data_IF_836944062264
#
_entry.id   IF_836944062264
#
_cell.length_a   1.000
_cell.length_b   1.000
_cell.length_c   1.000
_cell.angle_alpha   90.00
_cell.angle_beta   90.00
_cell.angle_gamma   90.00
#
_symmetry.space_group_name_H-M   'P 1'
#
loop_
_entity.id
_entity.type
_entity.pdbx_description
1 polymer ?
#
# COMPACT_ATOMS: atom_id res chain seq x y z
N UNK A 1 11.27 -16.66 28.52
CA UNK A 1 10.31 -15.41 29.16
C UNK A 1 11.07 -14.41 27.93
N UNK A 2 10.21 -14.19 27.28
CA UNK A 2 10.41 -12.72 25.91
C UNK A 2 9.42 -11.94 25.76
N UNK A 3 9.20 -11.22 26.44
CA UNK A 3 8.29 -10.20 26.51
C UNK A 3 8.45 -8.65 25.81
N UNK A 4 8.49 -8.85 24.38
CA UNK A 4 8.49 -8.13 23.18
C UNK A 4 7.81 -6.67 23.83
N UNK A 5 8.13 -6.21 24.60
CA UNK A 5 6.96 -4.67 24.65
C UNK A 5 6.90 -3.90 23.43
N UNK A 6 6.36 -3.18 22.94
CA UNK A 6 5.86 -2.06 21.94
C UNK A 6 6.98 -0.86 22.92
N UNK A 7 7.87 -0.89 21.94
CA UNK A 7 8.96 0.20 21.74
C UNK A 7 8.14 1.80 23.03
N UNK A 8 8.64 2.42 24.02
CA UNK A 8 8.13 2.92 24.21
C UNK A 8 8.96 4.22 23.34
N UNK A 9 8.40 4.89 22.71
CA UNK A 9 8.56 6.36 22.27
C UNK A 9 8.36 6.72 20.27
N UNK A 10 6.89 6.09 20.05
CA UNK A 10 6.59 6.56 18.92
C UNK A 10 5.57 8.09 19.13
N UNK A 11 6.30 9.24 19.06
CA UNK A 11 4.78 10.19 19.47
C UNK A 11 3.62 9.63 19.43
N UNK A 12 2.59 9.86 19.97
CA UNK A 12 1.61 9.27 20.03
C UNK A 12 -0.07 10.45 18.79
N UNK A 13 1.08 11.40 18.73
CA UNK A 13 0.60 12.33 17.29
C UNK A 13 0.50 12.23 15.95
N UNK A 14 1.58 11.16 15.80
CA UNK A 14 0.95 10.44 14.23
C UNK A 14 -0.21 9.78 14.17
N UNK A 15 -0.59 9.08 14.98
CA UNK A 15 -1.90 8.52 15.21
C UNK A 15 -3.25 9.10 15.67
N UNK A 16 -3.22 10.73 15.04
CA UNK A 16 -4.63 11.08 15.85
C UNK A 16 -5.65 10.57 15.00
N UNK A 17 -6.16 10.40 15.53
CA UNK A 17 -8.18 9.44 15.46
C UNK A 17 -8.73 11.26 14.93
N UNK A 18 -9.02 11.64 13.92
CA UNK A 18 -9.73 12.64 13.34
C UNK A 18 -10.96 12.05 12.82
N UNK A 19 -12.12 12.51 13.39
CA UNK A 19 -13.14 12.48 13.82
C UNK A 19 -13.97 12.26 11.70
N UNK A 20 -15.03 11.15 11.59
CA UNK A 20 -15.91 10.84 10.51
C UNK A 20 -16.18 9.52 10.42
N UNK A 21 -14.87 8.23 10.47
CA UNK A 21 -14.87 7.21 10.47
C UNK A 21 -14.97 6.11 11.79
N UNK A 22 -15.53 5.18 11.99
CA UNK A 22 -15.66 4.19 13.02
C UNK A 22 -14.40 4.06 13.80
N UNK A 23 -14.32 4.75 15.09
CA UNK A 23 -13.21 4.22 15.96
C UNK A 23 -12.37 2.81 15.72
N UNK A 24 -13.22 1.87 15.86
CA UNK A 24 -12.31 0.56 15.05
C UNK A 24 -11.17 0.67 13.91
N UNK A 25 -11.97 1.40 12.71
CA UNK A 25 -11.59 1.73 11.68
C UNK A 25 -10.08 2.06 11.23
N UNK A 26 -10.33 3.14 12.51
CA UNK A 26 -9.05 3.75 12.59
C UNK A 26 -7.76 3.32 13.74
N UNK A 27 -8.38 2.69 14.39
CA UNK A 27 -7.52 1.52 15.24
C UNK A 27 -6.86 0.48 14.07
N UNK A 28 -7.78 -0.33 13.10
CA UNK A 28 -7.22 -1.30 12.39
C UNK A 28 -6.25 -0.13 11.29
N UNK A 29 -6.39 0.76 10.91
CA UNK A 29 -5.65 1.33 9.65
C UNK A 29 -4.32 1.89 10.55
N UNK A 30 -4.30 2.39 11.96
CA UNK A 30 -3.31 2.38 12.93
C UNK A 30 -2.43 1.37 12.99
N UNK A 31 -2.74 0.23 13.22
CA UNK A 31 -2.44 -1.30 13.41
C UNK A 31 -1.50 -1.36 11.72
N UNK A 32 -1.91 -1.16 11.00
CA UNK A 32 -1.46 -1.49 9.90
C UNK A 32 -0.29 -0.60 9.50
N UNK A 33 -0.19 0.21 9.49
CA UNK A 33 0.89 1.28 9.46
C UNK A 33 1.53 1.09 10.11
N UNK A 34 1.29 0.42 11.54
CA UNK A 34 2.60 0.08 12.75
C UNK A 34 3.09 -0.98 12.01
N UNK A 35 2.64 -1.79 11.26
CA UNK A 35 3.72 -3.08 11.07
C UNK A 35 4.55 -3.00 9.69
N UNK A 36 3.75 -1.78 8.91
CA UNK A 36 4.09 -1.62 6.82
C UNK A 36 5.64 -0.51 8.06
N UNK A 37 5.15 0.38 8.85
CA UNK A 37 5.97 1.28 9.58
C UNK A 37 7.30 0.32 10.32
N UNK A 38 7.00 -0.83 10.65
CA UNK A 38 8.34 -1.74 11.19
C UNK A 38 7.79 -1.84 12.96
N UNK A 39 7.51 -0.86 13.01
CA UNK A 39 6.83 -0.50 15.03
C UNK A 39 6.40 -2.20 15.55
N UNK A 40 5.41 -2.97 14.35
CA UNK A 40 4.83 -4.45 14.58
C UNK A 40 5.86 -5.14 13.62
N UNK A 41 6.02 -6.26 14.30
CA UNK A 41 7.42 -7.02 13.45
C UNK A 41 6.11 -8.16 12.64
N UNK A 42 6.38 -9.26 11.65
CA UNK A 42 5.57 -10.25 11.47
C UNK A 42 5.54 -11.20 12.43
N UNK A 43 4.98 -12.01 13.31
CA UNK A 43 5.03 -12.75 14.15
C UNK A 43 4.93 -12.28 15.24
N UNK A 44 4.95 -11.36 15.60
CA UNK A 44 5.25 -10.37 17.16
C UNK A 44 3.61 -10.20 17.50
N UNK A 45 3.81 -11.05 19.08
CA UNK A 45 2.02 -11.05 19.79
C UNK A 45 2.02 -9.58 19.48
N UNK A 46 0.56 -9.54 19.99
CA UNK A 46 -0.17 -8.06 20.13
C UNK A 46 -1.14 -8.60 21.48
N UNK A 47 -1.30 -7.43 22.29
CA UNK A 47 -1.93 -7.62 23.76
C UNK A 47 -2.87 -5.94 23.54
N UNK A 48 -4.42 -6.75 23.53
CA UNK A 48 -5.27 -5.90 23.71
C UNK A 48 -5.22 -4.42 24.21
N UNK A 49 -4.20 -4.94 25.68
CA UNK A 49 -4.73 -3.88 26.92
C UNK A 49 -3.29 -2.87 26.23
N UNK A 50 -1.86 -3.20 26.15
CA UNK A 50 -1.43 -2.79 25.76
C UNK A 50 -1.45 -1.71 24.63
N UNK A 51 -2.35 -2.24 23.58
CA UNK A 51 -2.62 -1.33 22.44
C UNK A 51 -3.07 -0.47 22.61
N UNK A 52 -4.20 -0.50 23.30
CA UNK A 52 -5.17 -0.09 24.05
C UNK A 52 -4.84 1.27 24.78
N UNK A 53 -3.64 1.15 25.38
CA UNK A 53 -3.20 1.88 25.86
C UNK A 53 -2.15 3.07 24.95
N UNK A 54 -1.20 2.12 24.37
CA UNK A 54 -0.27 2.95 23.53
C UNK A 54 -1.44 3.96 22.07
N UNK A 55 -2.66 3.53 22.08
CA UNK A 55 -3.59 4.08 20.94
C UNK A 55 -4.42 5.45 22.05
N UNK A 56 -4.23 5.23 23.37
CA UNK A 56 -4.95 6.12 24.07
C UNK A 56 -6.52 5.79 24.49
N UNK A 57 -6.60 4.87 24.15
CA UNK A 57 -8.38 4.41 24.07
C UNK A 57 -8.69 3.56 24.62
N UNK A 58 -10.09 2.76 24.28
CA UNK A 58 -10.40 1.14 25.24
C UNK A 58 -10.20 0.11 24.65
N UNK A 59 -9.92 -0.89 25.06
CA UNK A 59 -9.85 -2.47 24.90
C UNK A 59 -11.40 -2.71 23.79
N UNK A 60 -12.35 -2.22 23.97
CA UNK A 60 -13.42 -2.36 22.73
C UNK A 60 -13.32 -2.50 21.41
N UNK A 61 -12.70 -1.16 21.37
CA UNK A 61 -12.53 -0.73 19.62
C UNK A 61 -11.47 -1.57 19.70
N UNK A 62 -10.47 -1.58 20.05
CA UNK A 62 -9.19 -2.46 19.43
C UNK A 62 -9.65 -3.95 19.47
N UNK A 63 -10.26 -4.68 20.44
CA UNK A 63 -10.74 -5.87 20.13
C UNK A 63 -11.24 -6.05 18.60
N UNK A 64 -12.27 -4.95 18.47
CA UNK A 64 -13.07 -5.20 17.00
C UNK A 64 -11.77 -4.81 15.90
N UNK A 65 -10.79 -3.55 16.06
CA UNK A 65 -10.45 -3.35 15.13
C UNK A 65 -9.42 -4.68 14.60
N UNK A 66 -8.74 -5.80 16.28
CA UNK A 66 -8.32 -6.73 15.95
C UNK A 66 -9.07 -7.74 14.72
N UNK A 67 -10.11 -8.54 15.28
CA UNK A 67 -10.84 -9.48 14.61
C UNK A 67 -11.79 -8.80 13.65
N UNK A 68 -11.50 -7.46 12.47
CA UNK A 68 -11.46 -7.07 11.48
C UNK A 68 -10.17 -7.65 10.51
N UNK A 69 -9.06 -7.21 11.17
CA UNK A 69 -7.78 -7.43 10.68
C UNK A 69 -7.51 -8.74 10.55
N UNK A 70 -8.04 -9.51 11.39
CA UNK A 70 -8.12 -11.28 11.58
C UNK A 70 -8.47 -12.20 10.46
N UNK A 71 -9.93 -11.65 10.37
CA UNK A 71 -10.58 -11.52 8.73
C UNK A 71 -10.20 -11.14 7.50
N UNK A 72 -9.66 -10.70 7.54
CA UNK A 72 -8.36 -10.38 6.90
C UNK A 72 -7.07 -10.86 6.57
N UNK A 73 -6.32 -11.94 7.48
CA UNK A 73 -5.38 -12.66 7.53
C UNK A 73 -4.01 -11.63 8.11
N UNK A 74 -3.97 -10.31 8.70
CA UNK A 74 -3.19 -9.49 8.66
C UNK A 74 -3.06 -9.61 9.89
N UNK A 75 -3.71 -10.18 11.23
CA UNK A 75 -3.87 -10.96 12.38
C UNK A 75 -4.15 -12.01 12.20
N UNK A 76 -3.31 -13.13 13.23
CA UNK A 76 -3.87 -14.49 13.50
C UNK A 76 -3.75 -14.95 15.33
N UNK A 77 -4.94 -15.51 15.07
CA UNK A 77 -5.21 -15.60 16.97
C UNK A 77 -4.79 -17.40 16.36
N UNK A 78 -3.98 -17.72 17.86
CA UNK A 78 -3.26 -19.00 17.95
C UNK A 78 -4.20 -19.43 19.11
N UNK A 79 -4.33 -20.39 19.51
CA UNK A 79 -5.27 -21.18 20.63
C UNK A 79 -4.12 -20.96 21.34
N UNK A 80 -4.59 -20.60 22.88
CA UNK A 80 -3.98 -20.37 23.87
C UNK A 80 -2.16 -20.10 23.82
N UNK A 81 -1.94 -18.99 22.70
CA UNK A 81 -0.46 -18.48 22.21
C UNK A 81 -1.15 -16.47 21.99
N UNK A 82 -2.49 -16.59 21.92
CA UNK A 82 -3.06 -15.05 21.56
C UNK A 82 -2.93 -14.42 20.26
N UNK A 83 -2.97 -13.74 19.96
CA UNK A 83 -2.87 -13.02 18.74
C UNK A 83 -1.76 -12.35 18.02
N UNK A 84 -1.31 -12.56 16.82
CA UNK A 84 -0.01 -12.25 16.45
C UNK A 84 -0.10 -11.52 15.20
N UNK A 85 0.93 -10.79 14.85
CA UNK A 85 0.37 -10.16 13.62
C UNK A 85 0.94 -11.55 12.12
N UNK A 86 0.24 -11.46 10.89
CA UNK A 86 0.50 -12.71 10.30
C UNK A 86 1.93 -12.72 9.42
N UNK A 87 2.01 -13.43 8.60
CA UNK A 87 3.39 -13.87 8.12
C UNK A 87 3.04 -12.59 6.87
N UNK A 88 4.39 -11.98 6.42
CA UNK A 88 4.47 -11.23 5.24
C UNK A 88 5.70 -12.10 4.68
N UNK A 89 5.73 -12.98 4.12
CA UNK A 89 7.07 -13.57 3.74
C UNK A 89 6.86 -13.61 2.78
N UNK A 90 7.98 -13.72 1.20
CA UNK A 90 7.83 -13.81 -0.06
C UNK A 90 6.66 -14.25 -0.66
N UNK A 91 6.30 -15.46 0.39
CA UNK A 91 4.96 -16.44 -0.25
C UNK A 91 3.87 -15.30 -0.36
N UNK A 92 3.16 -14.83 0.70
CA UNK A 92 2.16 -13.68 1.23
C UNK A 92 2.53 -12.80 0.43
N UNK A 93 3.37 -12.02 -0.13
CA UNK A 93 3.43 -11.14 -1.00
C UNK A 93 3.53 -11.45 -2.60
N UNK A 94 3.68 -12.40 -2.78
CA UNK A 94 3.83 -13.15 -3.92
C UNK A 94 2.00 -13.19 -4.53
N UNK A 95 1.28 -13.96 -3.58
CA UNK A 95 -0.13 -13.97 -3.64
C UNK A 95 -0.71 -12.83 -3.24
N UNK A 96 -0.58 -11.60 -2.90
CA UNK A 96 -0.95 -10.52 -2.71
C UNK A 96 -1.33 -9.90 -4.18
N UNK A 97 0.20 -9.65 -4.89
CA UNK A 97 0.72 -9.49 -6.08
C UNK A 97 -0.27 -9.83 -6.99
N UNK A 98 -0.21 -11.39 -7.04
CA UNK A 98 -1.18 -12.13 -7.90
C UNK A 98 -2.97 -11.35 -7.99
N UNK A 99 -3.15 -11.13 -6.84
CA UNK A 99 -4.87 -10.32 -6.87
C UNK A 99 -4.82 -9.41 -6.97
N UNK A 100 -3.45 -8.28 -6.40
CA UNK A 100 -3.59 -6.92 -7.06
C UNK A 100 -3.47 -7.16 -9.05
N UNK A 101 -2.86 -7.51 -9.47
CA UNK A 101 -2.59 -7.60 -11.03
C UNK A 101 -4.19 -7.70 -11.40
N UNK A 102 -5.12 -8.94 -11.08
CA UNK A 102 -5.58 -8.97 -11.86
C UNK A 102 -7.35 -8.22 -11.33
N UNK A 103 -6.93 -7.79 -9.66
CA UNK A 103 -7.73 -6.34 -10.01
C UNK A 103 -7.26 -5.28 -10.41
N UNK A 104 -6.59 -4.64 -10.75
CA UNK A 104 -6.06 -2.78 -10.68
C UNK A 104 -5.74 -3.38 -12.88
N UNK A 105 -5.73 -4.55 -13.16
CA UNK A 105 -6.02 -5.07 -14.29
C UNK A 105 -7.45 -4.32 -14.83
N UNK A 106 -8.35 -4.39 -13.93
CA UNK A 106 -9.99 -4.06 -14.54
C UNK A 106 -10.22 -3.13 -14.12
N UNK A 107 -9.20 -2.41 -12.54
CA UNK A 107 -9.22 -1.06 -12.41
C UNK A 107 -8.99 -0.04 -13.24
N UNK A 108 -7.79 -0.20 -14.07
CA UNK A 108 -7.05 0.49 -15.16
C UNK A 108 -8.10 0.64 -16.26
N UNK A 109 -8.53 -0.36 -17.00
CA UNK A 109 -9.83 -0.21 -17.89
C UNK A 109 -10.94 0.38 -17.50
N UNK A 110 -11.52 -0.01 -16.45
CA UNK A 110 -12.61 0.90 -15.97
C UNK A 110 -12.27 2.43 -16.02
N UNK A 111 -11.34 2.66 -14.93
CA UNK A 111 -11.05 4.12 -14.79
C UNK A 111 -10.79 4.73 -15.92
N UNK A 112 -10.05 4.20 -17.24
CA UNK A 112 -9.72 4.88 -18.26
C UNK A 112 -10.79 4.75 -18.91
N UNK A 113 -11.69 4.36 -19.17
CA UNK A 113 -13.22 4.68 -19.26
C UNK A 113 -13.78 5.82 -19.39
N UNK A 114 -13.96 5.76 -17.46
CA UNK A 114 -14.61 6.87 -17.02
C UNK A 114 -14.00 7.99 -17.08
N UNK A 115 -12.31 8.18 -17.23
CA UNK A 115 -11.32 9.50 -17.87
C UNK A 115 -11.62 9.61 -19.10
N UNK A 116 -11.84 9.07 -20.04
CA UNK A 116 -12.07 9.14 -21.72
C UNK A 116 -13.50 9.97 -21.78
N UNK A 117 -14.39 9.36 -20.76
CA UNK A 117 -15.62 10.15 -21.03
C UNK A 117 -15.71 11.83 -20.60
N UNK A 118 -15.14 11.32 -19.06
CA UNK A 118 -14.85 12.76 -18.41
C UNK A 118 -13.64 13.29 -18.42
N UNK A 119 -13.25 14.15 -18.74
CA UNK A 119 -11.34 14.29 -18.64
C UNK A 119 -11.09 14.89 -17.26
N UNK A 120 -12.25 16.02 -16.82
CA UNK A 120 -11.90 16.70 -15.90
C UNK A 120 -11.60 15.60 -14.69
N UNK A 121 -12.64 14.79 -14.58
CA UNK A 121 -12.14 13.65 -13.39
C UNK A 121 -10.57 13.38 -12.92
N UNK A 122 -9.82 13.53 -14.12
CA UNK A 122 -8.36 13.60 -13.81
C UNK A 122 -7.87 14.38 -12.44
N UNK A 123 -8.41 15.50 -12.36
CA UNK A 123 -7.57 16.38 -11.05
C UNK A 123 -7.77 15.46 -9.78
N UNK A 124 -8.76 14.75 -9.58
CA UNK A 124 -8.51 13.76 -8.89
C UNK A 124 -7.04 12.93 -8.91
N UNK A 125 -6.97 12.40 -9.66
CA UNK A 125 -5.20 11.79 -9.26
C UNK A 125 -4.22 12.52 -9.63
N UNK A 126 -4.48 14.08 -10.10
CA UNK A 126 -3.18 14.97 -10.10
C UNK A 126 -2.98 15.66 -8.74
N UNK A 127 -3.99 15.40 -8.06
CA UNK A 127 -4.03 15.73 -6.65
C UNK A 127 -2.86 15.01 -6.07
N UNK A 128 -3.52 13.76 -5.97
CA UNK A 128 -2.79 12.88 -5.22
C UNK A 128 -0.81 12.28 -5.55
N UNK A 129 -1.23 12.56 -7.30
CA UNK A 129 0.93 13.18 -7.87
C UNK A 129 1.30 14.14 -7.25
N UNK A 130 0.22 14.91 -6.71
CA UNK A 130 1.33 16.58 -5.72
C UNK A 130 1.86 16.23 -4.55
N UNK A 131 0.36 15.25 -3.59
CA UNK A 131 1.04 14.86 -2.34
C UNK A 131 2.18 13.25 -2.71
N UNK A 132 2.70 12.86 -3.52
CA UNK A 132 3.40 12.05 -3.92
C UNK A 132 4.58 13.01 -3.43
N UNK A 133 4.70 13.95 -4.56
CA UNK A 133 5.69 15.11 -5.04
C UNK A 133 6.00 15.98 -3.33
N UNK A 134 5.31 15.45 -2.34
CA UNK A 134 5.32 16.23 -1.07
C UNK A 134 6.34 15.24 0.04
N UNK A 135 5.73 14.22 -0.52
CA UNK A 135 6.32 12.54 0.57
C UNK A 135 8.01 12.67 0.15
N UNK A 136 8.19 12.86 -0.74
CA UNK A 136 9.44 13.02 -1.84
C UNK A 136 10.43 13.74 -1.34
N UNK A 137 9.58 15.17 -1.26
CA UNK A 137 10.17 16.32 -0.88
C UNK A 137 10.52 15.76 0.75
N UNK A 138 9.77 15.84 1.26
CA UNK A 138 9.99 15.30 2.84
C UNK A 138 10.63 14.25 3.09
N UNK A 139 11.21 13.41 2.29
CA UNK A 139 11.82 12.24 2.44
C UNK A 139 11.34 11.42 3.65
N UNK A 140 9.36 11.05 3.18
CA UNK A 140 8.74 10.48 4.05
C UNK A 140 8.57 9.45 3.40
N UNK A 141 9.11 8.14 3.12
CA UNK A 141 8.70 6.71 2.62
C UNK A 141 7.13 6.18 3.13
N UNK A 142 6.84 6.13 4.32
CA UNK A 142 5.67 5.51 4.87
C UNK A 142 4.61 6.45 4.19
N UNK A 143 4.48 7.78 4.15
CA UNK A 143 4.09 8.52 3.33
C UNK A 143 3.90 8.38 2.12
N UNK A 144 4.75 8.37 1.33
CA UNK A 144 4.95 7.85 0.01
C UNK A 144 3.76 6.74 -0.26
N UNK A 145 4.45 5.77 0.55
CA UNK A 145 3.80 4.79 0.28
C UNK A 145 2.01 4.51 0.58
N UNK A 146 1.64 5.35 1.67
CA UNK A 146 0.17 5.79 1.78
C UNK A 146 -0.19 6.42 0.92
N UNK A 147 0.17 7.39 0.21
CA UNK A 147 0.14 8.42 -1.17
C UNK A 147 -0.22 7.04 -2.53
N UNK A 148 0.45 6.41 -2.66
CA UNK A 148 0.45 5.01 -3.61
C UNK A 148 -0.54 4.20 -3.43
N UNK A 149 -0.88 4.00 -2.63
CA UNK A 149 -2.39 3.74 -1.76
C UNK A 149 -3.44 4.24 -2.47
N UNK A 150 -3.34 5.38 -2.02
CA UNK A 150 -4.26 6.39 -2.45
C UNK A 150 -4.58 7.17 -3.72
N UNK A 151 -3.67 7.11 -4.43
CA UNK A 151 -3.86 6.84 -5.89
C UNK A 151 -4.21 5.75 -6.63
N UNK A 152 -4.25 4.13 -6.37
CA UNK A 152 -5.14 3.34 -6.75
C UNK A 152 -6.03 3.10 -6.16
N UNK A 153 -6.56 3.93 -5.23
CA UNK A 153 -7.94 4.35 -4.46
C UNK A 153 -8.64 5.06 -4.79
N UNK A 154 -8.32 5.97 -5.38
CA UNK A 154 -8.73 7.11 -6.65
C UNK A 154 -8.99 6.61 -7.66
N UNK A 155 -8.29 5.54 -8.39
CA UNK A 155 -8.74 5.23 -9.60
C UNK A 155 -10.15 4.02 -9.35
N UNK A 156 -9.78 3.44 -8.49
CA UNK A 156 -11.11 3.17 -8.13
C UNK A 156 -12.59 3.18 -7.91
N UNK A 157 -12.44 4.66 -7.32
CA UNK A 157 -13.21 5.76 -7.05
C UNK A 157 -13.54 6.34 -8.66
N UNK A 158 -12.65 6.46 -9.98
CA UNK A 158 -13.14 6.86 -11.31
C UNK A 158 -13.73 5.53 -11.47
N UNK A 159 -13.81 4.40 -11.48
CA UNK A 159 -14.44 3.42 -11.82
C UNK A 159 -16.32 3.38 -11.68
N UNK A 160 -16.33 4.03 -10.42
CA UNK A 160 -17.94 4.02 -10.09
C UNK A 160 -18.57 2.71 -9.59
N UNK A 161 -17.79 1.76 -9.59
CA UNK A 161 -17.84 0.18 -9.20
C UNK A 161 -17.44 -0.12 -7.92
N UNK A 162 -19.02 -0.38 -6.51
CA UNK A 162 -18.76 -0.38 -5.37
C UNK A 162 -17.96 -1.89 -5.29
N UNK A 163 -17.97 -2.65 -5.87
CA UNK A 163 -17.56 -4.52 -5.82
C UNK A 163 -16.21 -3.92 -5.45
N UNK A 164 -15.95 -3.38 -7.44
CA UNK A 164 -13.94 -3.35 -6.71
C UNK A 164 -13.41 -2.39 -5.80
N UNK A 165 -14.45 -1.50 -5.66
CA UNK A 165 -13.63 -0.09 -3.90
C UNK A 165 -13.40 -1.01 -2.49
N UNK A 166 -14.77 -2.18 -2.76
CA UNK A 166 -14.72 -3.11 -1.01
C UNK A 166 -13.21 -4.06 -1.67
N UNK A 167 -13.56 -4.58 -2.79
CA UNK A 167 -12.12 -6.02 -3.42
C UNK A 167 -10.81 -4.45 -2.71
N UNK A 168 -10.80 -3.82 -3.41
CA UNK A 168 -9.35 -2.76 -3.25
C UNK A 168 -9.33 -2.48 -2.00
N UNK A 169 -10.05 -2.19 -1.11
CA UNK A 169 -9.90 -1.72 0.53
C UNK A 169 -9.46 -3.09 0.86
N UNK A 170 -9.91 -4.27 1.06
CA UNK A 170 -9.61 -5.73 1.26
C UNK A 170 -7.96 -6.02 1.20
N UNK A 171 -7.55 -5.83 0.04
CA UNK A 171 -6.39 -6.22 -0.13
C UNK A 171 -5.44 -4.78 0.09
N UNK A 172 -5.48 -4.19 -0.27
CA UNK A 172 -4.70 -2.94 0.52
C UNK A 172 -3.78 -2.58 1.52
N UNK A 173 -4.22 -2.98 2.40
CA UNK A 173 -3.58 -3.24 4.08
C UNK A 173 -2.39 -4.02 3.57
N UNK A 174 -2.69 -4.97 3.12
CA UNK A 174 -1.78 -6.19 2.16
C UNK A 174 -0.39 -5.24 1.76
N UNK A 175 -0.93 -4.50 0.83
CA UNK A 175 0.27 -3.95 -0.20
C UNK A 175 0.97 -3.05 0.46
N UNK A 176 0.37 -2.44 1.52
CA UNK A 176 1.34 -1.67 2.51
C UNK A 176 2.22 -2.13 3.42
N UNK A 177 1.54 -3.03 4.02
CA UNK A 177 2.81 -4.17 4.52
C UNK A 177 3.16 -4.57 3.80
N UNK A 178 3.40 -5.21 2.80
CA UNK A 178 4.61 -5.16 1.87
C UNK A 178 5.21 -3.74 1.38
N UNK A 179 4.87 -3.15 0.78
CA UNK A 179 5.82 -2.15 0.57
C UNK A 179 6.49 -1.24 1.67
N UNK A 180 5.78 -1.63 3.32
CA UNK A 180 6.73 -0.83 4.27
C UNK A 180 7.94 -2.16 4.78
N UNK A 181 7.60 -2.96 4.25
CA UNK A 181 8.60 -4.57 4.80
C UNK A 181 9.51 -4.84 3.68
N UNK A 182 9.12 -4.20 2.04
CA UNK A 182 10.31 -4.26 1.44
C UNK A 182 11.14 -3.16 1.33
N UNK A 183 12.39 -3.39 2.14
CA UNK A 183 13.45 -2.21 1.94
C UNK A 183 13.94 -2.45 0.54
N UNK A 184 13.92 -3.56 -0.12
CA UNK A 184 14.53 -3.98 -1.25
C UNK A 184 13.79 -3.47 -2.32
N UNK A 185 12.65 -3.52 -2.65
CA UNK A 185 11.74 -2.96 -4.04
C UNK A 185 11.90 -1.72 -4.75
N UNK A 186 12.13 -1.29 -3.22
CA UNK A 186 11.74 0.85 -3.45
C UNK A 186 13.40 1.64 -3.10
N UNK A 187 14.07 0.73 -3.65
CA UNK A 187 15.32 1.48 -3.75
C UNK A 187 15.35 3.04 -3.62
N UNK A 188 14.21 2.97 -5.09
CA UNK A 188 14.82 4.59 -5.98
C UNK A 188 13.11 5.75 -5.88
N UNK A 189 12.94 6.08 -4.50
CA UNK A 189 11.51 6.62 -4.30
C UNK A 189 11.20 7.74 -5.56
N UNK A 190 12.07 7.96 -6.34
CA UNK A 190 11.70 9.05 -7.49
C UNK A 190 11.02 8.37 -8.71
N UNK A 191 11.56 7.34 -8.91
CA UNK A 191 10.90 6.15 -9.87
C UNK A 191 9.63 5.69 -9.90
N UNK A 192 9.19 5.98 -8.57
CA UNK A 192 7.54 5.20 -7.45
C UNK A 192 6.91 6.76 -8.68
N UNK A 193 7.34 7.62 -8.37
CA UNK A 193 6.56 8.66 -8.79
C UNK A 193 6.23 8.86 -10.22
N UNK A 194 7.44 8.80 -10.84
CA UNK A 194 7.57 8.52 -12.35
C UNK A 194 6.94 7.80 -12.57
N UNK A 195 6.85 6.37 -12.37
CA UNK A 195 6.15 5.27 -12.27
C UNK A 195 4.05 5.95 -12.56
N UNK A 196 3.59 6.46 -11.25
CA UNK A 196 2.03 7.49 -11.44
C UNK A 196 1.99 7.84 -12.41
N UNK A 197 2.67 9.21 -12.56
CA UNK A 197 2.58 9.97 -13.55
C UNK A 197 2.60 9.08 -15.10
N UNK A 198 3.32 8.41 -15.53
CA UNK A 198 3.34 7.52 -16.52
C UNK A 198 1.87 6.74 -16.66
N UNK A 199 1.74 6.08 -15.62
CA UNK A 199 0.19 5.15 -15.19
C UNK A 199 -1.10 6.21 -15.86
N UNK A 200 -1.25 7.44 -14.81
CA UNK A 200 -1.86 8.98 -15.47
C UNK A 200 -1.80 8.66 -16.96
N UNK A 201 -0.87 8.90 -17.66
CA UNK A 201 -0.79 9.39 -18.70
C UNK A 201 -1.43 8.04 -19.59
N UNK A 202 -0.80 6.82 -19.30
CA UNK A 202 -1.53 5.71 -19.95
C UNK A 202 -3.12 5.59 -20.08
N UNK A 203 -3.99 5.65 -18.67
CA UNK A 203 -5.20 6.14 -18.69
C UNK A 203 -5.48 6.98 -19.51
N UNK A 204 -5.23 7.90 -19.87
CA UNK A 204 -5.99 8.74 -21.08
C UNK A 204 -5.66 8.42 -22.11
N UNK A 205 -4.82 7.74 -22.49
CA UNK A 205 -4.02 7.56 -24.01
C UNK A 205 -3.82 6.04 -24.38
N UNK A 206 -3.51 5.36 -23.97
CA UNK A 206 -3.21 3.96 -24.07
C UNK A 206 -4.45 2.97 -24.49
N UNK A 207 -3.90 2.07 -25.52
CA UNK A 207 -5.44 0.58 -25.92
C UNK A 207 -5.92 0.48 -24.34
N UNK A 208 -7.07 0.35 -24.37
CA UNK A 208 -7.99 0.05 -23.34
C UNK A 208 -7.66 -1.40 -23.28
N UNK A 209 -6.81 -2.34 -24.34
CA UNK A 209 -6.95 -3.82 -24.34
C UNK A 209 -5.12 -3.73 -23.71
N UNK A 210 -4.61 -2.78 -23.73
CA UNK A 210 -2.96 -3.07 -22.95
C UNK A 210 -2.96 -2.64 -21.66
N UNK A 211 -4.15 -2.34 -20.98
CA UNK A 211 -4.00 -1.84 -19.56
C UNK A 211 -4.24 -2.86 -18.72
N UNK A 212 -4.43 -3.96 -18.82
CA UNK A 212 -4.02 -5.34 -17.89
C UNK A 212 -2.68 -5.64 -18.05
N UNK A 213 -2.09 -5.38 -19.17
CA UNK A 213 -0.52 -5.58 -19.38
C UNK A 213 0.28 -4.89 -18.10
N UNK A 214 -0.12 -4.02 -18.49
CA UNK A 214 0.56 -2.23 -18.02
C UNK A 214 0.11 -2.70 -16.29
N UNK A 215 -0.79 -3.22 -16.08
CA UNK A 215 -0.61 -3.32 -14.23
C UNK A 215 -0.22 -4.47 -13.79
N UNK A 216 0.16 -5.96 -14.78
CA UNK A 216 1.42 -6.59 -14.43
C UNK A 216 2.34 -5.72 -13.80
N UNK A 217 2.97 -5.16 -15.03
CA UNK A 217 4.24 -4.26 -15.17
C UNK A 217 4.21 -3.88 -14.10
N UNK A 218 3.10 -2.80 -13.62
CA UNK A 218 3.42 -1.48 -12.64
C UNK A 218 3.81 -2.73 -11.41
N UNK A 219 2.43 -3.61 -11.10
CA UNK A 219 2.84 -4.34 -9.74
C UNK A 219 3.56 -4.81 -9.19
N UNK A 220 4.60 -5.75 -10.62
CA UNK A 220 5.91 -6.22 -10.48
C UNK A 220 7.08 -5.06 -10.30
N UNK A 221 6.95 -3.96 -10.79
CA UNK A 221 7.70 -2.87 -10.76
C UNK A 221 8.89 -2.85 -12.17
N UNK A 222 8.37 -3.45 -12.96
CA UNK A 222 8.84 -3.59 -14.21
C UNK A 222 9.52 -2.07 -14.69
N UNK A 223 8.17 -1.37 -14.73
CA UNK A 223 8.76 0.07 -14.97
C UNK A 223 9.40 0.69 -14.03
N UNK A 224 9.69 0.25 -13.10
CA UNK A 224 10.61 1.00 -12.20
C UNK A 224 12.09 0.81 -12.57
N UNK A 225 12.45 -0.35 -13.35
CA UNK A 225 14.28 -0.35 -13.63
C UNK A 225 13.81 0.82 -14.97
N UNK A 226 14.84 1.62 -14.95
CA UNK A 226 14.82 2.55 -16.24
C UNK A 226 15.42 1.63 -17.51
N UNK A 227 15.26 1.80 -18.73
CA UNK A 227 15.86 0.83 -19.93
C UNK A 227 17.29 1.02 -19.87
N UNK A 228 17.91 -0.80 -19.63
CA UNK A 228 19.22 -0.74 -19.09
C UNK A 228 20.34 0.64 -20.25
N UNK A 229 20.75 0.97 -19.30
CA UNK A 229 21.75 2.50 -20.31
C UNK A 229 22.46 0.94 -21.09
N UNK A 230 22.51 0.68 -22.31
CA UNK A 230 23.25 -0.02 -22.96
C UNK A 230 24.87 0.03 -23.00
N UNK A 231 25.40 -0.43 -22.11
CA UNK A 231 26.45 -0.82 -21.76
C UNK A 231 27.29 -0.98 -23.71
N UNK A 232 27.54 0.04 -23.78
CA UNK A 232 28.71 0.11 -25.08
C UNK A 232 30.08 -0.86 -24.90
N UNK A 233 30.09 -2.16 -25.22
CA UNK A 233 31.08 -2.46 -25.64
C UNK A 233 31.87 -1.77 -25.97
N UNK A 234 33.11 -0.80 -25.63
CA UNK A 234 33.90 -0.75 -26.04
C UNK A 234 34.82 -2.10 -26.73
N UNK A 235 34.87 -2.16 -27.49
CA UNK A 235 36.15 -3.02 -28.53
C UNK A 235 37.36 -2.29 -28.19
N UNK A 236 38.20 -2.79 -27.67
CA UNK A 236 39.75 -2.31 -27.18
C UNK A 236 40.32 -2.92 -29.14
N UNK A 237 41.23 -2.39 -29.21
CA UNK A 237 41.77 -2.79 -30.80
C UNK A 237 43.15 -3.29 -30.21
N UNK A 238 43.25 -4.58 -30.05
CA UNK A 238 44.43 -4.98 -29.67
C UNK A 238 45.87 -4.82 -31.04
N UNK A 239 46.40 -3.74 -31.10
CA UNK A 239 47.85 -3.67 -31.93
C UNK A 239 48.86 -4.27 -31.31
#
# INVERSE_FOLDING_TARGET
MDGSRIAPGAPASDFAIAGVRPLPDQIAEAIVVMIAGGQLQPGQRIVEAELAESLSTSRVPVREAMRRLEAQGILATVPYRGTRVGAFGEREQAQAAEVRIALEGLIFRQAAEALRANRSRVADLDQVLAEMRCCLTANDRLALNRADLAFHHAMCRLTGNPILLTLWQAIAPHVLIAFGLSNARYPDSPAVLDQHVRLRAALLNAPLDDLPALAERHVNGADLVGPASGGEQQTIPTG
#
